data_IF_753587916579
#
_entry.id   IF_753587916579
#
_cell.length_a   1.000
_cell.length_b   1.000
_cell.length_c   1.000
_cell.angle_alpha   90.00
_cell.angle_beta   90.00
_cell.angle_gamma   90.00
#
_symmetry.space_group_name_H-M   'P 1'
#
loop_
_entity.id
_entity.type
_entity.pdbx_description
1 polymer ?
#
# COMPACT_ATOMS: atom_id res chain seq x y z
N UNK A 1 3.91 6.37 -26.01
CA UNK A 1 3.90 4.83 -25.14
C UNK A 1 3.09 5.10 -24.11
N UNK A 2 2.62 4.62 -22.95
CA UNK A 2 2.22 4.76 -22.09
C UNK A 2 3.22 3.47 -21.33
N UNK A 3 3.45 3.43 -20.13
CA UNK A 3 4.08 2.30 -19.64
C UNK A 3 3.36 1.97 -18.92
N UNK A 4 3.96 0.44 -18.84
CA UNK A 4 2.94 -0.46 -18.01
C UNK A 4 3.82 -0.75 -16.59
N UNK A 5 3.39 -0.29 -15.53
CA UNK A 5 4.20 -0.59 -14.19
C UNK A 5 3.26 -2.24 -13.62
N UNK A 6 3.94 -3.25 -13.19
CA UNK A 6 3.43 -4.41 -12.33
C UNK A 6 3.58 -4.33 -10.71
N UNK A 7 2.52 -3.97 -10.07
CA UNK A 7 3.20 -3.33 -8.41
C UNK A 7 2.30 -4.39 -8.00
N UNK A 8 3.29 -5.10 -6.95
CA UNK A 8 2.56 -5.63 -6.05
C UNK A 8 2.81 -5.43 -4.28
N UNK A 9 2.34 -4.93 -3.49
CA UNK A 9 2.11 -4.27 -2.05
C UNK A 9 1.87 -5.29 -0.94
N UNK A 10 2.05 -5.10 0.15
CA UNK A 10 1.88 -5.82 1.24
C UNK A 10 1.98 -4.96 2.43
N UNK A 11 1.69 -5.58 3.78
CA UNK A 11 2.20 -4.85 5.08
C UNK A 11 1.78 -5.75 5.77
N UNK A 12 2.57 -6.02 7.10
CA UNK A 12 2.67 -6.78 8.15
C UNK A 12 2.88 -6.12 9.75
N UNK A 13 2.41 -6.78 10.45
CA UNK A 13 2.91 -5.81 11.96
C UNK A 13 2.74 -7.15 12.97
N UNK A 14 3.59 -6.88 13.89
CA UNK A 14 3.76 -7.92 15.00
C UNK A 14 2.60 -7.50 16.25
N UNK A 15 1.64 -8.13 16.62
CA UNK A 15 1.42 -7.02 17.25
C UNK A 15 0.02 -6.12 16.84
N UNK A 16 -0.83 -5.52 17.27
CA UNK A 16 -1.87 -4.66 16.47
C UNK A 16 -2.45 -3.51 17.25
N UNK A 17 -1.35 -2.56 17.97
CA UNK A 17 -0.61 -1.88 17.65
C UNK A 17 1.03 -2.48 17.98
N UNK A 18 1.61 -2.44 17.30
CA UNK A 18 2.85 -3.03 17.38
C UNK A 18 3.96 -2.89 16.08
N UNK A 19 4.97 -3.48 16.25
CA UNK A 19 6.38 -2.74 15.03
C UNK A 19 5.64 -3.62 13.44
N UNK A 20 5.51 -2.56 12.88
CA UNK A 20 5.02 -3.52 11.61
C UNK A 20 6.26 -2.64 10.03
N UNK A 21 5.99 -3.73 9.20
CA UNK A 21 6.29 -3.48 8.10
C UNK A 21 5.75 -3.34 6.86
N UNK A 22 6.49 -2.54 6.02
CA UNK A 22 5.86 -2.51 4.24
C UNK A 22 6.24 -3.49 3.13
N UNK A 23 6.05 -3.72 2.28
CA UNK A 23 6.56 -4.32 1.01
C UNK A 23 6.12 -4.03 -0.32
N UNK A 24 7.27 -3.65 -1.43
CA UNK A 24 6.59 -3.64 -2.65
C UNK A 24 7.59 -3.80 -3.70
N UNK A 25 6.93 -4.72 -4.34
CA UNK A 25 7.95 -5.42 -5.67
C UNK A 25 6.91 -4.77 -6.83
N UNK A 26 7.61 -4.49 -7.65
CA UNK A 26 7.62 -3.56 -9.29
C UNK A 26 8.19 -3.81 -10.20
N UNK A 27 7.88 -4.10 -11.05
CA UNK A 27 8.17 -4.23 -12.28
C UNK A 27 8.01 -3.22 -13.66
N UNK A 28 8.92 -2.97 -14.70
CA UNK A 28 8.66 -1.94 -15.90
C UNK A 28 9.58 -2.90 -16.95
N UNK A 29 9.02 -3.60 -17.61
CA UNK A 29 9.60 -4.13 -18.62
C UNK A 29 10.52 -5.20 -18.44
N UNK A 30 11.96 -5.14 -18.21
CA UNK A 30 12.73 -6.60 -17.76
C UNK A 30 13.22 -6.00 -16.52
N UNK A 31 13.18 -4.26 -16.30
CA UNK A 31 13.77 -3.96 -14.82
C UNK A 31 12.81 -4.14 -13.65
N UNK A 32 13.36 -4.38 -12.20
CA UNK A 32 12.26 -4.56 -11.46
C UNK A 32 12.86 -3.63 -10.28
N UNK A 33 12.32 -3.73 -9.08
CA UNK A 33 12.77 -2.71 -7.96
C UNK A 33 12.08 -3.33 -6.72
N UNK A 34 12.74 -3.65 -5.44
CA UNK A 34 12.34 -3.62 -4.29
C UNK A 34 12.16 -2.45 -3.07
N UNK A 35 11.02 -2.52 -2.93
CA UNK A 35 11.08 -1.31 -1.60
C UNK A 35 10.45 -1.99 -0.27
N UNK A 36 11.03 -1.47 0.88
CA UNK A 36 10.31 -2.07 1.89
C UNK A 36 11.02 -0.83 3.16
N UNK A 37 10.22 -1.02 4.06
CA UNK A 37 10.32 -0.21 5.22
C UNK A 37 9.53 -0.74 6.39
N UNK A 38 9.72 -0.16 7.72
CA UNK A 38 8.61 -0.30 8.56
C UNK A 38 8.74 1.51 9.80
N UNK A 39 7.76 0.82 10.79
CA UNK A 39 7.92 1.79 11.83
C UNK A 39 7.66 0.45 13.52
N UNK A 40 8.18 1.34 14.28
CA UNK A 40 8.09 0.54 15.66
C UNK A 40 6.92 1.04 16.19
N UNK A 41 5.83 1.72 16.11
CA UNK A 41 4.49 1.72 16.26
C UNK A 41 3.96 2.00 15.29
N UNK A 42 2.72 0.80 14.68
CA UNK A 42 1.89 0.72 13.52
C UNK A 42 0.93 -0.53 13.70
N UNK A 43 0.10 -0.14 13.06
CA UNK A 43 -1.24 -1.43 12.84
C UNK A 43 -0.93 -1.73 11.12
N UNK A 44 -1.24 -2.79 11.20
CA UNK A 44 -1.66 -3.71 9.83
C UNK A 44 -1.94 -2.71 8.92
N UNK A 45 -3.35 -2.00 8.98
CA UNK A 45 -4.11 -1.28 8.33
C UNK A 45 -3.38 -0.21 7.57
N UNK A 46 -2.23 0.23 8.68
CA UNK A 46 -1.07 1.60 7.77
C UNK A 46 -0.83 0.90 7.57
N UNK A 47 0.28 -0.18 7.31
CA UNK A 47 1.40 -0.75 6.63
C UNK A 47 1.14 -1.13 5.22
N UNK A 48 -0.53 -1.75 5.31
CA UNK A 48 -1.12 -1.79 3.62
C UNK A 48 -1.26 -0.44 2.85
N UNK A 49 -1.56 0.29 3.80
CA UNK A 49 -1.69 1.78 2.82
C UNK A 49 -0.24 2.22 2.54
N UNK A 50 0.45 2.09 3.76
CA UNK A 50 1.53 2.61 3.13
C UNK A 50 2.33 1.91 2.35
N UNK A 51 2.26 0.61 1.68
CA UNK A 51 2.84 -0.01 0.78
C UNK A 51 2.23 0.77 -0.66
N UNK A 52 0.95 0.63 -0.80
CA UNK A 52 0.21 1.49 -1.62
C UNK A 52 1.18 2.58 -2.22
N UNK A 53 0.96 3.34 -0.69
CA UNK A 53 1.86 4.99 -1.01
C UNK A 53 3.21 5.02 -1.75
N UNK A 54 4.17 4.37 -0.66
CA UNK A 54 5.00 3.92 -1.66
C UNK A 54 5.60 3.42 -2.68
N UNK A 55 5.13 2.36 -3.05
CA UNK A 55 5.11 2.37 -4.47
C UNK A 55 4.70 3.04 -5.72
N UNK A 56 3.22 3.88 -5.53
CA UNK A 56 2.96 4.80 -6.33
C UNK A 56 3.81 6.07 -6.37
N UNK A 57 4.34 6.48 -5.21
CA UNK A 57 5.10 7.80 -4.99
C UNK A 57 6.67 7.58 -5.70
N UNK A 58 6.97 6.13 -5.73
CA UNK A 58 8.37 6.03 -6.24
C UNK A 58 8.80 6.26 -8.07
N UNK A 59 7.20 6.38 -8.32
CA UNK A 59 7.30 6.51 -9.72
C UNK A 59 6.88 8.43 -10.51
N UNK A 60 8.08 7.98 -11.21
CA UNK A 60 8.49 9.97 -11.63
C UNK A 60 7.77 10.49 -12.67
N UNK A 61 6.76 9.46 -13.49
CA UNK A 61 6.06 10.35 -13.94
C UNK A 61 4.90 9.56 -14.45
N UNK A 62 3.67 10.44 -14.73
CA UNK A 62 2.49 9.34 -14.78
C UNK A 62 2.90 8.02 -15.87
N UNK A 63 1.92 7.29 -14.83
CA UNK A 63 1.98 5.87 -15.34
C UNK A 63 0.73 4.55 -15.49
N UNK A 64 0.25 3.97 -16.03
CA UNK A 64 -0.32 2.71 -16.02
C UNK A 64 0.50 1.81 -15.10
N UNK A 65 -0.52 1.33 -13.84
CA UNK A 65 -0.13 0.94 -13.18
C UNK A 65 -1.00 -0.01 -12.56
N UNK A 66 -0.56 -1.67 -12.97
CA UNK A 66 -1.45 -2.66 -12.92
C UNK A 66 -0.90 -3.43 -10.82
N UNK A 67 -2.12 -2.81 -10.03
CA UNK A 67 -1.46 -2.89 -8.75
C UNK A 67 -2.09 -4.35 -7.63
N UNK A 68 -1.55 -5.11 -7.44
CA UNK A 68 -2.40 -6.39 -7.07
C UNK A 68 -1.78 -6.19 -5.04
N UNK A 69 -2.76 -6.88 -4.57
CA UNK A 69 -2.98 -7.08 -3.08
C UNK A 69 -3.98 -8.03 -2.92
N UNK A 70 -3.42 -8.47 -1.72
CA UNK A 70 -4.73 -8.88 -0.77
C UNK A 70 -5.34 -8.24 0.14
N UNK A 71 -4.86 -6.61 0.59
CA UNK A 71 -5.89 -6.17 1.67
C UNK A 71 -7.52 -5.73 1.40
N UNK A 72 -8.28 -6.20 2.17
CA UNK A 72 -9.07 -6.29 2.36
C UNK A 72 -9.52 -4.41 2.75
N UNK A 73 -8.79 -4.02 3.63
CA UNK A 73 -9.18 -2.61 3.85
C UNK A 73 -8.69 -1.73 3.25
N UNK A 74 -7.71 -1.57 2.32
CA UNK A 74 -7.46 -1.05 1.00
C UNK A 74 -8.63 -1.22 0.08
N UNK A 75 -8.78 -2.18 -0.36
CA UNK A 75 -10.12 -2.81 -0.84
C UNK A 75 -11.33 -2.17 -1.03
N UNK A 76 -11.65 -1.75 0.18
CA UNK A 76 -13.12 -1.27 1.26
C UNK A 76 -12.89 0.21 0.92
N UNK A 77 -11.88 0.36 1.25
CA UNK A 77 -11.49 2.33 1.02
C UNK A 77 -11.50 3.03 -0.34
N UNK A 78 -10.71 2.03 -1.01
CA UNK A 78 -10.84 2.87 -2.88
C UNK A 78 -11.69 2.75 -2.90
N UNK A 79 -12.87 1.10 -3.18
CA UNK A 79 -13.96 1.15 -3.63
C UNK A 79 -15.07 1.67 -3.12
N UNK A 80 -15.50 1.95 -1.77
CA UNK A 80 -16.18 2.27 -0.68
C UNK A 80 -16.56 3.56 -0.32
N UNK A 81 -15.18 4.00 0.32
CA UNK A 81 -14.93 4.78 1.43
C UNK A 81 -14.48 6.12 0.92
N UNK A 82 -13.76 6.32 0.37
CA UNK A 82 -12.67 7.07 -0.54
C UNK A 82 -13.76 8.57 -0.86
N UNK A 83 -14.38 7.97 -1.85
CA UNK A 83 -15.71 8.86 -2.46
C UNK A 83 -16.39 10.04 -1.57
N UNK A 84 -16.98 9.09 -0.54
CA UNK A 84 -17.52 9.84 0.61
C UNK A 84 -17.10 10.36 1.65
N UNK A 85 -15.57 9.98 1.87
CA UNK A 85 -14.83 10.85 3.01
C UNK A 85 -14.34 12.48 2.36
N UNK A 86 -14.06 12.04 0.99
CA UNK A 86 -13.51 13.60 0.18
C UNK A 86 -14.92 14.76 -0.11
N UNK A 87 -15.87 14.29 -0.16
CA UNK A 87 -17.11 15.24 -0.25
C UNK A 87 -17.34 15.37 1.36
N UNK A 88 -16.96 15.01 1.93
CA UNK A 88 -17.01 15.02 3.73
C UNK A 88 -16.09 16.05 4.54
N UNK A 89 -14.62 16.46 3.34
CA UNK A 89 -13.65 17.09 3.77
C UNK A 89 -13.03 15.93 4.38
N UNK A 90 -13.12 14.57 4.14
CA UNK A 90 -12.64 13.73 4.97
C UNK A 90 -12.89 13.32 6.25
N UNK A 91 -13.69 13.39 6.76
CA UNK A 91 -14.71 13.33 8.26
C UNK A 91 -15.91 12.42 7.99
N UNK A 92 -16.12 11.74 9.24
CA UNK A 92 -17.18 10.80 9.08
C UNK A 92 -18.24 11.17 9.29
N UNK A 93 -18.98 10.47 9.01
CA UNK A 93 -20.73 10.95 9.23
C UNK A 93 -20.79 11.73 10.61
N UNK A 94 -20.34 11.41 12.01
CA UNK A 94 -20.10 12.18 12.90
C UNK A 94 -18.79 13.69 13.23
N UNK A 95 -18.81 13.68 12.01
CA UNK A 95 -17.86 15.13 11.91
C UNK A 95 -16.21 14.56 12.71
N UNK A 96 -16.22 13.26 12.91
CA UNK A 96 -14.80 13.52 13.16
C UNK A 96 -13.72 12.77 12.06
N UNK A 97 -12.21 13.36 12.27
CA UNK A 97 -11.21 12.73 11.29
C UNK A 97 -11.60 11.48 10.95
N UNK A 98 -11.40 10.90 9.90
CA UNK A 98 -11.74 9.36 9.45
C UNK A 98 -10.41 9.10 9.92
N UNK A 99 -10.21 7.63 10.39
CA UNK A 99 -9.28 6.63 10.73
C UNK A 99 -8.30 6.77 9.57
N UNK A 100 -6.71 6.87 10.02
CA UNK A 100 -5.67 7.20 9.22
C UNK A 100 -5.76 7.86 8.24
N UNK A 101 -6.54 8.84 8.32
CA UNK A 101 -6.66 10.40 7.52
C UNK A 101 -5.53 10.63 6.66
N UNK A 102 -4.28 11.01 7.73
CA UNK A 102 -2.66 11.11 7.07
C UNK A 102 -2.56 10.54 5.50
N UNK A 103 -2.88 8.70 6.18
CA UNK A 103 -2.58 8.04 4.86
C UNK A 103 -3.39 7.91 3.68
N UNK A 104 -4.58 8.02 4.40
CA UNK A 104 -5.89 7.69 3.55
C UNK A 104 -5.56 9.17 2.04
N UNK A 105 -5.27 10.12 2.51
CA UNK A 105 -5.22 11.58 1.92
C UNK A 105 -3.62 11.37 1.00
N UNK A 106 -2.73 11.03 1.36
CA UNK A 106 -1.85 10.76 0.89
C UNK A 106 -1.83 9.61 -0.53
N UNK A 107 -2.41 8.46 -0.22
CA UNK A 107 -2.43 7.87 -0.75
C UNK A 107 -3.60 8.42 -2.38
N UNK A 108 -4.69 8.98 -2.02
CA UNK A 108 -5.59 9.69 -2.43
C UNK A 108 -4.90 10.85 -3.77
N UNK A 109 -3.88 11.27 -3.22
CA UNK A 109 -3.17 12.18 -4.10
C UNK A 109 -1.84 11.23 -4.69
N UNK A 110 -1.38 10.79 -4.70
CA UNK A 110 -0.70 9.55 -4.83
C UNK A 110 -1.43 8.99 -6.26
N UNK A 111 -2.43 8.20 -6.28
CA UNK A 111 -3.31 7.69 -7.27
C UNK A 111 -3.50 8.39 -8.35
N UNK A 112 -4.09 10.13 -7.80
CA UNK A 112 -4.69 10.82 -8.86
C UNK A 112 -3.53 11.05 -10.01
N UNK A 113 -2.20 10.91 -10.06
CA UNK A 113 -1.21 11.10 -10.98
C UNK A 113 -1.03 10.11 -11.82
N UNK A 114 -1.80 8.78 -11.65
CA UNK A 114 -1.43 7.55 -12.05
C UNK A 114 -2.84 7.45 -12.67
N UNK A 115 -2.71 6.11 -13.37
CA UNK A 115 -4.15 5.36 -14.26
C UNK A 115 -3.60 3.92 -13.52
N UNK A 116 -4.75 3.68 -12.61
CA UNK A 116 -4.45 2.47 -11.59
C UNK A 116 -5.27 1.69 -12.19
N UNK A 117 -4.68 -0.14 -12.30
CA UNK A 117 -5.73 -0.98 -12.55
C UNK A 117 -5.49 -1.39 -11.14
N UNK A 118 -6.53 -1.66 -10.23
CA UNK A 118 -6.44 -2.47 -9.12
C UNK A 118 -6.79 -4.26 -9.13
N UNK A 119 -5.96 -4.98 -8.66
CA UNK A 119 -6.20 -5.97 -8.48
C UNK A 119 -6.15 -6.95 -7.52
N UNK A 120 -7.54 -7.64 -7.29
CA UNK A 120 -7.71 -7.71 -5.50
C UNK A 120 -7.49 -9.35 -5.81
N UNK A 121 -6.74 -9.73 -4.84
CA UNK A 121 -6.47 -11.44 -4.69
C UNK A 121 -7.03 -11.89 -3.66
N UNK A 122 -6.90 -12.79 -2.96
CA UNK A 122 -7.47 -13.63 -1.62
C UNK A 122 -6.02 -14.13 -1.16
N UNK A 123 -5.28 -13.70 0.14
CA UNK A 123 -4.31 -14.32 0.74
C UNK A 123 -2.98 -14.71 -0.17
N UNK A 124 -2.20 -15.47 0.20
CA UNK A 124 -0.87 -15.36 -0.50
C UNK A 124 -0.77 -16.76 -1.09
N UNK A 125 -1.64 -17.54 -1.23
CA UNK A 125 -1.57 -19.12 -1.87
C UNK A 125 -0.92 -19.11 -3.13
N UNK A 126 0.27 -19.44 -3.50
CA UNK A 126 0.82 -19.53 -4.47
C UNK A 126 0.62 -18.51 -5.45
N UNK A 127 0.83 -16.81 -5.25
CA UNK A 127 0.61 -15.94 -6.05
C UNK A 127 2.01 -15.15 -5.60
N UNK A 128 3.25 -15.54 -6.93
CA UNK A 128 4.63 -14.93 -6.50
C UNK A 128 4.76 -13.93 -6.13
N UNK A 129 3.87 -12.64 -6.58
CA UNK A 129 4.33 -11.08 -6.38
C UNK A 129 3.14 -10.70 -5.37
N UNK A 130 2.26 -11.63 -5.16
CA UNK A 130 1.95 -11.51 -3.40
C UNK A 130 2.63 -11.77 -2.13
N UNK A 131 3.46 -13.11 -2.51
CA UNK A 131 4.34 -13.70 -1.54
C UNK A 131 5.77 -12.87 -1.26
N UNK A 132 6.33 -12.40 -2.47
CA UNK A 132 7.68 -11.40 -2.56
C UNK A 132 7.21 -10.24 -2.19
N UNK A 133 6.23 -9.84 -1.84
CA UNK A 133 5.98 -8.22 -1.13
C UNK A 133 5.75 -8.68 0.31
N UNK A 134 4.83 -10.04 0.61
CA UNK A 134 5.14 -10.38 1.76
C UNK A 134 5.92 -10.40 2.58
N UNK A 135 7.42 -11.40 2.08
CA UNK A 135 8.48 -11.26 2.57
C UNK A 135 9.08 -10.13 2.56
N UNK A 136 8.98 -8.91 1.80
CA UNK A 136 9.61 -7.60 1.88
C UNK A 136 9.35 -7.06 3.02
N UNK A 137 8.12 -6.61 3.04
CA UNK A 137 7.02 -6.60 4.74
C UNK A 137 8.08 -6.62 5.73
N UNK A 138 7.76 -8.46 5.57
CA UNK A 138 8.30 -8.73 7.01
C UNK A 138 10.09 -8.32 7.28
N UNK A 139 10.65 -8.43 5.70
CA UNK A 139 12.35 -7.60 5.71
C UNK A 139 11.76 -6.66 6.50
N UNK A 140 11.11 -5.57 6.09
CA UNK A 140 11.43 -3.85 6.67
C UNK A 140 10.79 -4.24 8.50
N UNK A 141 9.67 -5.08 8.74
CA UNK A 141 9.94 -5.46 10.30
C UNK A 141 11.13 -5.84 11.04
N UNK A 142 11.57 -7.22 10.55
CA UNK A 142 12.95 -7.20 10.92
C UNK A 142 14.12 -6.24 10.66
N UNK A 143 14.40 -5.20 10.46
CA UNK A 143 15.51 -4.49 10.20
C UNK A 143 15.33 -3.78 10.87
N UNK A 144 13.70 -3.06 11.65
CA UNK A 144 13.47 -2.33 12.44
C UNK A 144 14.22 -3.49 14.02
N UNK A 145 13.67 -4.13 14.36
CA UNK A 145 14.17 -5.56 15.27
C UNK A 145 15.32 -4.96 15.65
N UNK A 146 16.12 -5.29 14.87
CA UNK A 146 17.76 -5.48 14.37
C UNK A 146 18.35 -4.55 14.45
N UNK A 147 17.85 -3.54 14.13
CA UNK A 147 18.94 -2.05 14.32
C UNK A 147 19.67 -1.94 12.97
N UNK A 148 19.84 -3.04 11.74
CA UNK A 148 20.47 -3.29 10.67
C UNK A 148 19.62 -2.17 9.49
#
# INVERSE_FOLDING_TARGET
MSQVVEMYTDGACKGNPGPGGWGVWLRYGQSEKELFGGELNTTNNRMELMAAIAGLEILTRDCVVELTTDSEYLRKGVLEWMANWKKRGWKTAAKQPVKNQDLWMRLDKAISTHTINWHWVKGHSGHEGNERADQLANKGVEQLLTGS
#
